data_IF_715027748379
#
_entry.id   IF_715027748379
#
_cell.length_a   1.000
_cell.length_b   1.000
_cell.length_c   1.000
_cell.angle_alpha   90.00
_cell.angle_beta   90.00
_cell.angle_gamma   90.00
#
_symmetry.space_group_name_H-M   'P 1'
#
loop_
_entity.id
_entity.type
_entity.pdbx_description
1 polymer ?
#
# COMPACT_ATOMS: atom_id res chain seq x y z
N UNK A 1 -22.41 -10.17 21.45
CA UNK A 1 -21.02 -10.26 21.32
C UNK A 1 -20.58 -9.61 20.04
N UNK A 2 -20.03 -8.41 20.14
CA UNK A 2 -19.48 -7.61 19.26
C UNK A 2 -18.14 -7.72 18.51
N UNK A 3 -18.66 -8.67 17.21
CA UNK A 3 -17.73 -8.55 16.33
C UNK A 3 -16.43 -7.72 16.03
N UNK A 4 -14.97 -8.36 16.43
CA UNK A 4 -13.63 -7.21 16.23
C UNK A 4 -14.17 -7.40 14.94
N UNK A 5 -13.62 -5.77 14.25
CA UNK A 5 -13.54 -5.57 13.24
C UNK A 5 -12.11 -6.29 12.14
N UNK A 6 -12.52 -6.56 11.03
CA UNK A 6 -11.65 -7.01 10.13
C UNK A 6 -10.24 -6.00 9.77
N UNK A 7 -9.73 -6.23 10.29
CA UNK A 7 -8.48 -4.83 9.89
C UNK A 7 -7.87 -5.54 9.03
N UNK A 8 -7.54 -4.17 8.10
CA UNK A 8 -6.44 -4.03 6.68
C UNK A 8 -5.58 -2.90 7.23
N UNK A 9 -4.86 -3.02 6.38
CA UNK A 9 -3.77 -2.71 6.31
C UNK A 9 -2.92 -2.30 4.69
N UNK A 10 -2.99 -1.03 4.36
CA UNK A 10 -2.73 -0.47 2.95
C UNK A 10 -1.59 0.15 3.02
N UNK A 11 -0.42 -0.66 2.70
CA UNK A 11 1.02 -0.50 2.43
C UNK A 11 1.24 -0.23 0.91
N UNK A 12 2.06 0.76 1.30
CA UNK A 12 2.38 1.39 -0.11
C UNK A 12 3.11 2.77 -0.40
N UNK A 13 3.76 3.31 -1.18
CA UNK A 13 4.79 4.19 -1.53
C UNK A 13 4.07 5.21 -1.30
N UNK A 14 4.47 6.81 -2.50
CA UNK A 14 3.86 8.17 -2.57
C UNK A 14 2.61 8.29 -2.56
N UNK A 15 2.00 7.13 -3.28
CA UNK A 15 0.55 7.40 -3.61
C UNK A 15 -0.46 7.16 -2.24
N UNK A 16 -0.18 5.73 -1.69
CA UNK A 16 -0.65 5.49 -0.27
C UNK A 16 -0.82 6.79 0.69
N UNK A 17 0.71 7.39 1.23
CA UNK A 17 0.81 8.38 1.75
C UNK A 17 0.19 9.84 1.48
N UNK A 18 0.01 10.15 0.12
CA UNK A 18 -0.98 10.85 -0.42
C UNK A 18 -2.66 10.91 -0.30
N UNK A 19 -3.09 9.54 -0.33
CA UNK A 19 -4.02 9.03 0.20
C UNK A 19 -4.61 9.61 1.44
N UNK A 20 -3.49 9.02 2.35
CA UNK A 20 -3.89 8.82 4.13
C UNK A 20 -3.47 10.52 4.30
N UNK A 21 -2.52 11.40 3.73
CA UNK A 21 -3.03 13.18 3.86
C UNK A 21 -4.33 13.54 3.38
N UNK A 22 -4.61 13.27 1.96
CA UNK A 22 -6.17 13.41 1.44
C UNK A 22 -7.39 13.59 2.20
N UNK A 23 -7.31 11.76 3.25
CA UNK A 23 -7.82 11.48 3.94
C UNK A 23 -8.43 12.38 5.30
N UNK A 24 -7.27 12.68 5.80
CA UNK A 24 -7.20 13.51 6.98
C UNK A 24 -7.66 14.97 6.60
N UNK A 25 -7.21 15.19 5.94
CA UNK A 25 -7.32 16.50 5.31
C UNK A 25 -8.58 17.04 4.75
N UNK A 26 -9.36 15.43 4.03
CA UNK A 26 -11.35 15.72 4.04
C UNK A 26 -12.07 15.35 5.28
N UNK A 27 -11.28 14.71 6.31
CA UNK A 27 -12.06 14.32 7.22
C UNK A 27 -13.01 12.90 6.95
N UNK A 28 -12.22 12.20 5.91
CA UNK A 28 -12.64 10.61 5.58
C UNK A 28 -11.98 9.53 6.87
N UNK A 29 -12.58 9.05 7.16
CA UNK A 29 -12.37 8.08 8.21
C UNK A 29 -12.40 6.27 7.55
N UNK A 30 -11.76 5.51 7.97
CA UNK A 30 -11.99 4.55 7.58
C UNK A 30 -12.15 4.09 5.85
N UNK A 31 -11.63 5.03 5.15
CA UNK A 31 -12.34 4.93 3.64
C UNK A 31 -13.65 5.03 3.19
N UNK A 32 -14.61 5.62 4.25
CA UNK A 32 -15.83 5.33 4.19
C UNK A 32 -16.67 4.23 4.31
N UNK A 33 -15.29 2.89 4.92
CA UNK A 33 -15.85 1.41 4.80
C UNK A 33 -17.25 1.75 6.22
N UNK A 34 -17.70 0.39 6.36
CA UNK A 34 -18.88 0.47 7.22
C UNK A 34 -18.03 -0.28 8.56
N UNK A 35 -18.26 -0.16 9.71
CA UNK A 35 -17.30 -0.78 11.05
C UNK A 35 -17.10 -1.91 10.80
N UNK A 36 -17.55 -3.05 9.74
CA UNK A 36 -16.86 -4.31 9.96
C UNK A 36 -15.78 -4.20 9.58
N UNK A 37 -15.02 -2.90 9.05
CA UNK A 37 -13.40 -2.66 8.86
C UNK A 37 -13.02 -1.77 9.40
N UNK A 38 -11.63 -2.30 9.90
CA UNK A 38 -10.21 -1.33 10.09
C UNK A 38 -9.05 -1.19 9.58
N UNK A 39 -9.47 -0.02 8.50
CA UNK A 39 -8.26 0.20 7.25
C UNK A 39 -7.38 0.87 8.49
N UNK A 40 -5.74 0.82 7.94
CA UNK A 40 -4.79 1.84 8.94
C UNK A 40 -4.23 1.72 7.11
N UNK A 41 -3.57 2.84 6.61
CA UNK A 41 -2.85 3.60 5.35
C UNK A 41 -1.10 4.02 6.41
N UNK A 42 -0.36 2.91 5.55
CA UNK A 42 1.08 3.05 5.68
C UNK A 42 1.93 3.05 4.34
N UNK A 43 1.77 4.67 4.19
CA UNK A 43 2.41 4.85 3.04
C UNK A 43 3.99 5.74 3.60
N UNK A 44 4.94 5.32 3.15
CA UNK A 44 6.41 6.22 2.58
C UNK A 44 6.93 6.77 1.57
N UNK A 45 7.26 7.87 1.19
CA UNK A 45 7.52 8.67 0.06
C UNK A 45 8.97 8.02 -0.54
N UNK A 46 8.74 7.85 -2.18
CA UNK A 46 10.33 7.44 -2.25
C UNK A 46 10.57 6.21 -2.23
N UNK A 47 9.63 5.07 -1.32
CA UNK A 47 10.24 3.68 -1.34
C UNK A 47 10.23 3.09 -2.73
N UNK A 48 11.25 1.92 -2.82
CA UNK A 48 11.72 1.17 -3.78
C UNK A 48 11.59 -0.29 -2.79
N UNK A 49 11.56 -1.47 -4.05
CA UNK A 49 11.30 -3.13 -3.17
C UNK A 49 12.54 -3.18 -2.36
N UNK A 50 13.89 -2.30 -3.08
CA UNK A 50 15.30 -2.67 -2.78
C UNK A 50 15.28 -1.75 -1.07
N UNK A 51 14.85 -0.62 -0.62
CA UNK A 51 14.17 0.06 0.71
C UNK A 51 14.19 -0.35 1.46
N UNK A 52 12.74 -1.61 1.39
CA UNK A 52 12.26 -2.66 2.64
C UNK A 52 12.84 -2.86 2.94
N UNK A 53 14.42 -3.91 2.45
CA UNK A 53 15.88 -4.65 2.66
C UNK A 53 16.50 -3.87 4.09
N UNK A 54 16.19 -2.78 3.63
CA UNK A 54 16.67 -1.94 4.53
C UNK A 54 15.87 -1.19 5.69
N UNK A 55 14.94 -0.73 5.32
CA UNK A 55 14.06 -0.54 6.22
C UNK A 55 12.18 -1.12 6.25
N UNK A 56 12.02 -2.03 7.07
CA UNK A 56 11.04 -2.96 7.32
C UNK A 56 9.99 -2.59 7.74
N UNK A 57 10.38 -0.92 8.74
CA UNK A 57 9.49 -0.37 9.50
C UNK A 57 7.77 -0.06 8.98
N UNK A 58 7.94 0.01 7.78
CA UNK A 58 6.23 -0.24 7.13
C UNK A 58 5.75 -1.73 7.25
N UNK A 59 6.55 -2.36 7.43
CA UNK A 59 5.90 -3.77 7.22
C UNK A 59 5.85 -4.39 8.54
N UNK A 60 6.39 -3.75 9.80
CA UNK A 60 6.45 -3.99 11.09
C UNK A 60 4.86 -3.48 11.93
N UNK A 61 4.46 -4.53 12.31
CA UNK A 61 2.65 -4.52 12.91
C UNK A 61 2.73 -4.76 14.30
N UNK A 62 2.59 -3.78 15.33
CA UNK A 62 2.01 -4.23 16.82
C UNK A 62 1.19 -5.26 16.74
N UNK A 63 0.11 -5.20 16.15
CA UNK A 63 -0.59 -6.49 15.50
C UNK A 63 -1.01 -6.48 14.36
N UNK A 64 -0.83 -8.14 13.48
CA UNK A 64 -0.77 -8.38 12.24
C UNK A 64 -2.28 -7.80 11.81
N UNK A 65 -2.20 -7.47 10.69
CA UNK A 65 -3.68 -7.15 10.13
C UNK A 65 -4.17 -8.35 9.23
N UNK A 66 -5.78 -8.91 9.31
CA UNK A 66 -6.12 -9.81 8.84
C UNK A 66 -6.12 -9.87 6.99
N UNK A 67 -6.21 -8.49 6.74
CA UNK A 67 -5.76 -8.41 5.58
C UNK A 67 -4.50 -7.23 5.26
N UNK A 68 -4.24 -7.60 4.36
CA UNK A 68 -2.84 -6.43 3.64
C UNK A 68 -3.23 -5.91 2.63
N UNK A 69 -3.13 -4.98 1.96
CA UNK A 69 -3.22 -4.58 0.48
C UNK A 69 -1.75 -3.81 0.22
N UNK A 70 -1.32 -4.15 -0.57
CA UNK A 70 0.21 -3.96 -0.97
C UNK A 70 0.31 -3.20 -2.57
N UNK A 71 0.65 -1.54 -2.54
CA UNK A 71 0.72 -1.27 -3.56
C UNK A 71 2.34 -1.00 -3.49
N UNK A 72 3.36 -1.77 -4.63
CA UNK A 72 4.57 -1.66 -4.17
C UNK A 72 4.90 -1.81 -5.89
N UNK A 73 6.59 -1.12 -6.20
CA UNK A 73 7.15 -1.58 -7.52
C UNK A 73 7.06 -0.13 -8.48
N UNK A 74 5.75 0.74 -8.35
CA UNK A 74 6.21 1.72 -9.74
C UNK A 74 7.09 2.29 -9.59
N UNK A 75 7.92 2.24 -8.63
CA UNK A 75 9.38 3.23 -8.35
C UNK A 75 10.81 2.65 -8.40
N UNK A 76 10.21 1.48 -9.28
CA UNK A 76 11.11 -0.12 -9.31
C UNK A 76 11.47 -0.30 -11.00
N UNK A 77 10.26 0.02 -11.53
CA UNK A 77 10.00 0.26 -13.03
C UNK A 77 10.97 1.18 -13.55
N UNK A 78 12.02 1.15 -14.01
CA UNK A 78 13.37 1.90 -14.99
C UNK A 78 14.03 1.16 -15.90
N UNK A 79 14.41 2.28 -16.87
CA UNK A 79 14.91 1.82 -17.96
C UNK A 79 15.78 -0.15 -18.18
N UNK A 80 16.39 0.16 -17.17
CA UNK A 80 17.56 -1.19 -17.02
C UNK A 80 16.92 -2.03 -15.92
N UNK A 81 15.43 -1.84 -15.78
CA UNK A 81 14.94 -3.22 -14.37
C UNK A 81 14.26 -4.21 -15.48
N UNK A 82 14.50 -5.59 -14.22
CA UNK A 82 14.26 -6.69 -15.11
C UNK A 82 12.94 -7.34 -14.40
N UNK A 83 11.91 -7.05 -15.30
CA UNK A 83 9.94 -7.16 -14.48
C UNK A 83 10.53 -7.89 -13.79
N UNK A 84 10.78 -9.08 -14.13
CA UNK A 84 10.64 -10.76 -13.37
C UNK A 84 11.36 -10.37 -11.81
N UNK A 85 12.27 -10.01 -11.42
CA UNK A 85 13.24 -9.61 -10.14
C UNK A 85 12.07 -8.88 -9.50
N UNK A 86 11.55 -7.72 -10.25
CA UNK A 86 10.27 -7.36 -9.38
C UNK A 86 9.03 -7.67 -9.18
N UNK A 87 8.35 -8.49 -10.22
CA UNK A 87 7.58 -9.75 -9.50
C UNK A 87 8.05 -10.69 -8.51
N UNK A 88 9.11 -11.31 -8.67
CA UNK A 88 10.05 -11.82 -7.88
C UNK A 88 10.14 -11.19 -6.17
N UNK A 89 10.29 -9.80 -6.62
CA UNK A 89 10.29 -9.56 -4.86
C UNK A 89 9.25 -9.26 -4.78
N UNK A 90 8.14 -8.57 -5.10
CA UNK A 90 6.93 -8.41 -5.03
C UNK A 90 6.56 -9.51 -3.91
N UNK A 91 6.19 -10.56 -4.69
CA UNK A 91 5.79 -11.95 -4.26
C UNK A 91 6.66 -12.71 -2.96
N UNK A 92 7.89 -12.15 -2.76
CA UNK A 92 8.80 -12.49 -2.07
C UNK A 92 8.03 -11.69 -0.39
N UNK A 93 7.73 -10.35 -0.36
CA UNK A 93 7.08 -9.74 0.41
C UNK A 93 5.62 -10.05 0.91
N UNK A 94 5.05 -10.54 -0.32
CA UNK A 94 3.86 -11.26 0.17
C UNK A 94 3.81 -12.52 0.92
N UNK A 95 4.75 -13.24 0.79
CA UNK A 95 4.61 -14.23 1.07
C UNK A 95 5.62 -14.27 2.71
N UNK A 96 5.91 -13.30 2.76
CA UNK A 96 6.78 -12.88 4.31
C UNK A 96 5.68 -12.33 5.10
N UNK A 97 4.91 -11.48 4.37
CA UNK A 97 3.41 -10.91 4.93
C UNK A 97 2.61 -12.21 5.51
N UNK A 98 2.18 -12.96 4.63
CA UNK A 98 1.68 -14.16 4.78
C UNK A 98 1.92 -15.35 5.69
N UNK A 99 3.09 -15.96 5.83
CA UNK A 99 3.98 -16.54 6.24
C UNK A 99 3.98 -16.20 7.38
N UNK A 100 5.35 -14.99 7.28
CA UNK A 100 6.11 -14.47 8.36
C UNK A 100 5.13 -13.99 9.37
N UNK A 101 4.25 -13.18 8.60
CA UNK A 101 3.86 -12.27 9.49
C UNK A 101 2.55 -12.35 10.37
N UNK A 102 1.52 -13.43 9.11
CA UNK A 102 0.47 -14.39 9.83
C UNK A 102 -0.74 -13.45 9.66
N UNK A 103 -0.69 -12.29 8.05
CA UNK A 103 -1.70 -11.71 7.32
C UNK A 103 -2.42 -13.06 6.74
N UNK A 104 -3.37 -12.61 6.78
CA UNK A 104 -4.60 -14.31 6.52
C UNK A 104 -4.60 -14.11 4.51
N UNK A 105 -5.16 -12.54 4.64
CA UNK A 105 -5.10 -12.26 2.65
C UNK A 105 -4.20 -11.12 2.65
N UNK A 106 -3.17 -11.58 1.56
CA UNK A 106 -2.44 -10.44 0.85
C UNK A 106 -2.96 -10.25 -0.74
N UNK A 107 -3.26 -8.49 -0.94
CA UNK A 107 -3.55 -8.68 -1.92
C UNK A 107 -2.49 -7.77 -2.33
N UNK A 108 -2.41 -7.91 -4.02
CA UNK A 108 -0.86 -7.09 -4.62
C UNK A 108 -1.85 -6.55 -5.49
N UNK A 109 -2.02 -4.94 -5.74
CA UNK A 109 -2.54 -3.86 -6.46
C UNK A 109 -1.30 -3.24 -7.11
N UNK A 110 -1.63 -3.15 -8.66
CA UNK A 110 -0.73 -2.33 -9.15
C UNK A 110 -1.36 -1.70 -10.00
N UNK A 111 -0.93 0.12 -9.81
CA UNK A 111 -1.80 0.59 -10.72
C UNK A 111 -0.45 0.99 -12.24
N UNK A 112 -1.43 0.27 -13.08
CA UNK A 112 -1.11 0.16 -14.68
C UNK A 112 -1.56 1.50 -14.68
N UNK A 113 -0.35 2.47 -15.71
CA UNK A 113 -0.24 3.63 -15.81
C UNK A 113 -1.89 4.14 -16.60
N UNK A 114 -1.84 5.04 -16.08
CA UNK A 114 -3.04 5.98 -16.45
C UNK A 114 -2.88 6.38 -18.15
N UNK A 115 -4.22 6.01 -18.25
CA UNK A 115 -4.31 6.39 -19.72
C UNK A 115 -4.39 8.00 -19.86
N UNK A 116 -3.08 8.85 -20.42
CA UNK A 116 -3.46 10.38 -19.79
C UNK A 116 -4.58 11.07 -20.28
N UNK A 117 -5.89 10.38 -20.98
CA UNK A 117 -7.55 10.79 -21.19
C UNK A 117 -8.28 10.53 -19.65
N UNK A 118 -7.56 10.29 -18.87
CA UNK A 118 -8.92 9.39 -17.51
C UNK A 118 -8.53 10.17 -16.33
N UNK A 119 -7.45 11.30 -16.65
CA UNK A 119 -7.89 12.37 -14.85
C UNK A 119 -8.62 13.34 -14.94
N UNK A 120 -9.30 13.23 -13.92
CA UNK A 120 -10.39 14.09 -13.46
C UNK A 120 -8.85 15.30 -13.01
N UNK A 121 -9.54 16.78 -13.93
CA UNK A 121 -8.44 18.08 -13.13
C UNK A 121 -8.44 18.40 -11.64
N UNK A 122 -6.70 18.33 -11.11
CA UNK A 122 -6.74 18.46 -9.77
C UNK A 122 -6.23 17.05 -8.86
N UNK A 123 -6.29 16.20 -9.35
CA UNK A 123 -5.58 15.04 -8.21
C UNK A 123 -3.76 14.94 -7.90
N UNK A 124 -3.58 15.51 -8.86
CA UNK A 124 -2.19 15.34 -9.35
C UNK A 124 -1.01 16.63 -9.05
N UNK A 125 -2.12 17.49 -8.66
CA UNK A 125 -1.35 19.15 -8.86
C UNK A 125 0.14 18.61 -7.55
N UNK A 126 1.02 19.13 -7.75
CA UNK A 126 2.53 18.95 -6.97
C UNK A 126 2.23 20.82 -6.13
N UNK A 127 1.53 20.65 -4.76
CA UNK A 127 1.19 21.48 -3.88
C UNK A 127 2.34 22.55 -4.02
N UNK A 128 2.60 23.34 -4.85
CA UNK A 128 3.28 24.89 -4.40
C UNK A 128 3.58 25.39 -2.97
#
# INVERSE_FOLDING_TARGET
MAVSPVRVAIIGHSFIRRLREYAEKCNIKNLNLDSHFSVSMRGKGGLCLKHLSYDASILRFVSSPDICFLQLGENDIQSNSVPLKIATDIIAIANFLHDGVGVKIVLVGQLLRRLPYSACNGFNEKGG
#
